data_IF_362927666980
#
_entry.id   IF_362927666980
#
_cell.length_a   1.000
_cell.length_b   1.000
_cell.length_c   1.000
_cell.angle_alpha   90.00
_cell.angle_beta   90.00
_cell.angle_gamma   90.00
#
_symmetry.space_group_name_H-M   'P 1'
#
loop_
_entity.id
_entity.type
_entity.pdbx_description
1 polymer ?
#
# COMPACT_ATOMS: atom_id res chain seq x y z
N UNK A 1 -4.46 22.09 -4.55
CA UNK A 1 -3.54 21.20 -5.58
C UNK A 1 -4.73 19.89 -5.46
N UNK A 2 -5.36 19.20 -6.75
CA UNK A 2 -5.69 18.00 -6.76
C UNK A 2 -5.34 16.78 -6.08
N UNK A 3 -5.93 16.16 -5.88
CA UNK A 3 -5.43 14.56 -4.85
C UNK A 3 -5.73 13.38 -5.27
N UNK A 4 -5.30 12.68 -5.74
CA UNK A 4 -6.35 11.21 -6.24
C UNK A 4 -5.65 9.85 -5.27
N UNK A 5 -6.46 9.24 -4.92
CA UNK A 5 -6.24 8.07 -3.87
C UNK A 5 -6.27 7.10 -5.22
N UNK A 6 -5.38 6.05 -5.39
CA UNK A 6 -5.07 5.13 -6.04
C UNK A 6 -4.98 3.68 -5.24
N UNK A 7 -6.12 3.48 -4.92
CA UNK A 7 -6.67 2.01 -3.90
C UNK A 7 -6.01 0.75 -4.89
N UNK A 8 -5.34 0.10 -4.25
CA UNK A 8 -5.20 -0.96 -4.96
C UNK A 8 -6.00 -2.18 -5.48
N UNK A 9 -6.66 -2.35 -4.76
CA UNK A 9 -7.84 -3.09 -4.37
C UNK A 9 -9.06 -2.89 -5.97
N UNK A 10 -9.09 -1.27 -5.76
CA UNK A 10 -10.02 -0.83 -6.83
C UNK A 10 -9.47 -0.72 -7.94
N UNK A 11 -7.91 -0.44 -7.99
CA UNK A 11 -6.89 -0.40 -9.39
C UNK A 11 -7.26 -1.69 -9.78
N UNK A 12 -7.10 -2.97 -9.29
CA UNK A 12 -7.02 -4.57 -9.74
C UNK A 12 -8.37 -4.32 -10.21
N UNK A 13 -9.50 -4.25 -9.56
CA UNK A 13 -10.93 -4.31 -10.32
C UNK A 13 -11.35 -3.73 -11.26
N UNK A 14 -10.46 -2.43 -11.74
CA UNK A 14 -11.15 -1.46 -12.95
C UNK A 14 -10.38 -2.09 -14.10
N UNK A 15 -8.98 -2.57 -13.88
CA UNK A 15 -7.91 -3.17 -14.62
C UNK A 15 -8.59 -4.42 -15.36
N UNK A 16 -9.40 -5.13 -14.54
CA UNK A 16 -10.14 -6.25 -15.11
C UNK A 16 -9.12 -7.34 -16.11
N UNK A 17 -8.19 -7.21 -15.34
CA UNK A 17 -7.35 -8.68 -16.49
C UNK A 17 -7.62 -10.31 -15.85
N UNK A 18 -7.70 -10.45 -16.41
CA UNK A 18 -8.51 -12.18 -16.58
C UNK A 18 -7.68 -13.42 -15.57
N UNK A 19 -6.27 -12.75 -16.27
CA UNK A 19 -5.40 -13.47 -16.27
C UNK A 19 -4.38 -13.35 -14.62
N UNK A 20 -5.08 -11.85 -14.02
CA UNK A 20 -4.60 -11.46 -12.70
C UNK A 20 -4.72 -12.45 -11.20
N UNK A 21 -3.78 -13.55 -11.09
CA UNK A 21 -3.80 -14.19 -9.68
C UNK A 21 -3.23 -13.32 -8.57
N UNK A 22 -3.23 -13.93 -7.12
CA UNK A 22 -2.75 -13.30 -6.37
C UNK A 22 -1.15 -14.11 -5.89
N UNK A 23 -0.87 -14.53 -6.82
CA UNK A 23 0.43 -15.33 -6.78
C UNK A 23 1.22 -14.15 -6.85
N UNK A 24 2.68 -14.21 -6.50
CA UNK A 24 3.68 -13.31 -5.91
C UNK A 24 4.18 -12.81 -7.68
N UNK A 25 4.34 -13.16 -8.66
CA UNK A 25 4.37 -12.23 -9.70
C UNK A 25 3.32 -11.37 -10.75
N UNK A 26 1.81 -11.90 -10.56
CA UNK A 26 0.85 -10.90 -10.80
C UNK A 26 0.70 -9.62 -9.99
N UNK A 27 1.11 -10.03 -8.66
CA UNK A 27 1.13 -8.99 -7.56
C UNK A 27 2.14 -8.26 -7.94
N UNK A 28 3.47 -8.35 -8.38
CA UNK A 28 4.88 -7.50 -8.55
C UNK A 28 4.30 -6.63 -10.07
N UNK A 29 3.53 -7.40 -10.64
CA UNK A 29 3.04 -6.28 -11.75
C UNK A 29 1.71 -5.58 -12.11
N UNK A 30 1.18 -5.94 -10.87
CA UNK A 30 0.29 -4.86 -10.33
C UNK A 30 0.71 -3.99 -10.15
N UNK A 31 1.50 -4.03 -9.14
CA UNK A 31 2.54 -2.83 -8.20
C UNK A 31 3.12 -2.02 -8.88
N UNK A 32 4.16 -2.52 -10.32
CA UNK A 32 4.54 -1.68 -11.01
C UNK A 32 3.92 -0.72 -11.54
N UNK A 33 2.22 -1.58 -12.31
CA UNK A 33 1.62 -0.65 -12.69
C UNK A 33 0.85 0.59 -12.13
N UNK A 34 0.89 0.23 -11.27
CA UNK A 34 0.06 1.17 -9.87
C UNK A 34 1.18 2.75 -10.16
N UNK A 35 2.40 2.15 -9.81
CA UNK A 35 3.80 2.98 -9.54
C UNK A 35 3.53 3.76 -10.98
N UNK A 36 3.66 3.04 -12.42
CA UNK A 36 3.79 3.82 -13.00
C UNK A 36 2.47 4.99 -13.52
N UNK A 37 1.32 4.30 -13.06
CA UNK A 37 -0.03 5.16 -13.08
C UNK A 37 0.23 6.12 -12.32
N UNK A 38 0.50 6.01 -10.46
CA UNK A 38 0.78 7.22 -9.54
C UNK A 38 2.04 8.20 -10.74
N UNK A 39 3.49 7.73 -11.64
CA UNK A 39 4.48 8.52 -11.74
C UNK A 39 3.68 9.72 -13.17
N UNK A 40 2.39 9.13 -13.96
CA UNK A 40 1.63 9.79 -14.51
C UNK A 40 1.24 11.00 -14.34
N UNK A 41 0.16 10.79 -12.95
CA UNK A 41 -0.52 11.54 -12.73
C UNK A 41 0.37 12.68 -11.92
N UNK A 42 1.94 12.69 -11.36
CA UNK A 42 2.55 13.35 -10.97
C UNK A 42 3.34 14.38 -11.51
N UNK A 43 3.75 13.65 -13.14
CA UNK A 43 3.64 14.87 -13.76
C UNK A 43 2.80 15.52 -14.61
N UNK A 44 1.90 15.64 -14.00
CA UNK A 44 0.63 16.46 -14.36
C UNK A 44 0.33 17.39 -13.19
N UNK A 45 0.97 17.01 -12.48
CA UNK A 45 1.19 18.11 -10.95
C UNK A 45 0.87 17.59 -10.02
N UNK A 46 -0.21 16.23 -10.14
CA UNK A 46 -1.36 16.04 -9.08
C UNK A 46 -0.63 15.42 -7.92
N UNK A 47 -1.13 15.57 -7.15
CA UNK A 47 -0.97 14.55 -5.61
C UNK A 47 -1.90 13.33 -5.75
N UNK A 48 -0.70 12.21 -5.67
CA UNK A 48 -1.13 11.22 -5.53
C UNK A 48 -0.90 10.49 -4.14
N UNK A 49 -2.30 9.59 -3.85
CA UNK A 49 -2.26 8.72 -2.53
C UNK A 49 -1.91 7.29 -3.06
N UNK A 50 -1.09 6.54 -2.65
CA UNK A 50 -1.46 5.09 -3.15
C UNK A 50 -1.40 4.09 -1.81
N UNK A 51 -2.53 3.37 -1.99
CA UNK A 51 -2.88 2.59 -0.80
C UNK A 51 -3.08 0.98 -1.35
N UNK A 52 -1.42 0.17 -0.73
CA UNK A 52 -1.74 -1.00 -1.28
C UNK A 52 -0.87 -1.58 -0.38
N UNK A 53 -0.81 -2.81 -0.74
CA UNK A 53 0.03 -3.97 -0.08
C UNK A 53 1.04 -4.56 -1.28
N UNK A 54 2.05 -3.54 -1.02
CA UNK A 54 3.36 -3.39 -2.19
C UNK A 54 4.81 -3.48 -1.58
N UNK A 55 4.36 -5.04 -0.73
CA UNK A 55 5.93 -4.98 0.02
C UNK A 55 6.77 -6.20 -1.10
N UNK A 56 7.53 -5.25 -2.09
CA UNK A 56 8.50 -5.76 -2.83
C UNK A 56 10.15 -4.84 -2.78
N UNK A 57 10.98 -4.63 -2.25
CA UNK A 57 12.05 -3.73 -2.49
C UNK A 57 12.11 -3.18 -3.81
N UNK A 58 12.08 -4.28 -5.11
CA UNK A 58 12.22 -3.68 -6.66
C UNK A 58 11.05 -2.54 -6.82
N UNK A 59 9.47 -2.83 -6.28
CA UNK A 59 8.60 -1.47 -6.06
C UNK A 59 9.28 -0.68 -5.45
N UNK A 60 10.01 -0.71 -3.73
CA UNK A 60 10.17 0.46 -3.28
C UNK A 60 11.55 1.52 -3.58
N UNK A 61 12.71 0.96 -4.40
CA UNK A 61 13.78 1.13 -4.85
C UNK A 61 13.18 2.29 -6.43
N UNK A 62 12.17 1.09 -6.87
CA UNK A 62 12.32 2.45 -8.13
C UNK A 62 10.99 3.69 -7.81
N UNK A 63 10.21 3.47 -6.87
CA UNK A 63 9.43 4.50 -6.53
C UNK A 63 10.39 5.50 -5.63
N UNK A 64 11.56 5.03 -5.12
CA UNK A 64 12.16 6.43 -4.46
C UNK A 64 13.26 6.61 -5.69
N UNK A 65 13.72 6.35 -6.72
CA UNK A 65 14.24 6.95 -7.74
C UNK A 65 13.79 7.53 -8.56
N UNK A 66 12.76 7.33 -9.06
CA UNK A 66 11.97 7.61 -9.96
C UNK A 66 10.32 9.21 -9.98
N UNK A 67 10.25 8.96 -8.40
CA UNK A 67 9.34 10.08 -8.03
C UNK A 67 10.43 11.33 -7.52
N UNK A 68 9.62 12.53 -7.74
CA UNK A 68 10.68 13.71 -7.23
C UNK A 68 10.24 13.96 -5.91
N UNK A 69 8.95 13.79 -5.35
CA UNK A 69 8.70 14.17 -4.31
C UNK A 69 7.98 12.98 -3.55
N UNK A 70 9.01 12.02 -2.94
CA UNK A 70 8.38 10.51 -2.47
C UNK A 70 8.31 10.55 -0.78
N UNK A 71 7.06 10.30 -0.93
CA UNK A 71 7.00 10.06 1.21
C UNK A 71 7.11 8.68 1.13
N UNK A 72 7.12 7.46 1.33
CA UNK A 72 7.04 6.44 1.95
C UNK A 72 6.61 6.18 3.22
N UNK A 73 5.26 5.52 3.27
CA UNK A 73 4.91 5.08 5.12
C UNK A 73 4.64 3.63 4.86
N UNK A 74 5.46 3.43 5.95
CA UNK A 74 5.13 2.00 6.30
C UNK A 74 3.82 1.43 7.33
N UNK A 75 2.81 1.01 7.63
CA UNK A 75 1.60 0.70 8.23
C UNK A 75 1.97 -0.78 8.87
N UNK A 76 2.79 -0.53 9.98
CA UNK A 76 3.21 -2.18 10.26
C UNK A 76 1.98 -2.56 11.67
N UNK A 77 1.60 -3.69 11.45
CA UNK A 77 0.75 -4.26 12.09
C UNK A 77 1.15 -5.52 12.86
N UNK A 78 0.99 -6.14 14.23
CA UNK A 78 1.63 -7.64 14.34
C UNK A 78 0.67 -8.56 13.51
N UNK A 79 1.25 -9.69 13.44
CA UNK A 79 0.53 -11.02 12.69
C UNK A 79 -0.36 -11.21 13.74
N UNK A 80 -0.42 -11.76 14.99
CA UNK A 80 -1.50 -11.90 15.34
C UNK A 80 -2.54 -10.70 15.71
N UNK A 81 -2.36 -9.65 15.67
CA UNK A 81 -3.27 -8.85 15.88
C UNK A 81 -3.85 -8.44 14.45
N UNK A 82 -3.38 -8.75 13.20
CA UNK A 82 -4.25 -8.75 11.93
C UNK A 82 -4.72 -10.39 11.59
N UNK A 83 -4.42 -11.26 12.25
CA UNK A 83 -5.37 -13.00 12.85
C UNK A 83 -6.47 -12.49 13.33
N UNK A 84 -6.24 -11.10 14.22
CA UNK A 84 -7.53 -11.32 15.37
C UNK A 84 -8.49 -10.43 14.66
N UNK A 85 -8.01 -9.35 13.66
CA UNK A 85 -9.03 -8.47 12.65
C UNK A 85 -9.44 -8.92 11.83
N UNK A 86 -9.08 -9.99 11.13
CA UNK A 86 -9.32 -10.55 10.12
C UNK A 86 -10.87 -10.91 9.15
N UNK A 87 -10.87 -9.18 9.01
CA UNK A 87 -12.26 -8.49 8.99
C UNK A 87 -13.28 -9.37 7.13
N UNK A 88 -11.94 -9.77 6.47
CA UNK A 88 -11.99 -10.68 5.33
C UNK A 88 -12.24 -11.93 5.29
N UNK A 89 -12.05 -12.54 6.47
CA UNK A 89 -11.99 -14.03 6.89
C UNK A 89 -10.43 -14.47 5.93
N UNK A 90 -9.34 -14.04 5.64
CA UNK A 90 -8.43 -14.45 4.76
C UNK A 90 -7.59 -15.41 5.38
N UNK A 91 -7.42 -15.13 6.77
CA UNK A 91 -6.45 -15.45 7.66
C UNK A 91 -7.02 -17.28 7.85
N UNK A 92 -8.12 -17.21 7.85
CA UNK A 92 -8.93 -18.19 8.57
C UNK A 92 -9.17 -19.04 7.43
N UNK A 93 -9.46 -18.71 6.34
CA UNK A 93 -9.36 -19.05 5.18
C UNK A 93 -8.32 -19.72 4.78
N UNK A 94 -7.04 -18.97 4.80
CA UNK A 94 -6.13 -19.47 4.89
C UNK A 94 -5.68 -20.75 5.31
N UNK A 95 -6.09 -20.73 6.85
CA UNK A 95 -5.56 -21.79 7.34
C UNK A 95 -6.76 -23.26 7.21
N UNK A 96 -7.72 -22.97 6.77
CA UNK A 96 -8.24 -23.96 6.27
C UNK A 96 -8.00 -24.61 4.78
N UNK A 97 -7.08 -24.19 4.38
CA UNK A 97 -6.67 -24.10 2.48
C UNK A 97 -7.30 -23.75 1.73
N UNK A 98 -8.75 -23.25 1.92
CA UNK A 98 -9.64 -22.48 1.08
C UNK A 98 -9.53 -21.42 0.43
N UNK A 99 -8.39 -20.69 0.94
CA UNK A 99 -7.40 -19.65 -0.11
C UNK A 99 -5.97 -19.95 -0.08
N UNK A 100 -5.47 -19.48 -1.50
CA UNK A 100 -3.91 -19.62 -1.20
C UNK A 100 -3.64 -18.05 -1.94
N UNK A 101 -1.75 -17.59 -1.73
CA UNK A 101 -1.99 -16.45 -2.27
C UNK A 101 -1.68 -15.14 -0.95
N UNK A 102 -1.64 -15.44 0.13
CA UNK A 102 -2.21 -14.59 1.10
C UNK A 102 -0.57 -13.92 1.58
N UNK A 103 -0.84 -12.76 1.65
CA UNK A 103 0.58 -12.02 1.92
C UNK A 103 1.11 -12.32 3.67
N UNK A 104 2.04 -12.41 4.02
CA UNK A 104 2.37 -13.34 5.10
C UNK A 104 2.14 -14.02 5.99
N UNK A 105 1.53 -14.97 4.60
CA UNK A 105 1.13 -17.00 5.18
C UNK A 105 1.89 -17.48 4.05
N UNK A 106 1.43 -16.89 2.86
CA UNK A 106 2.27 -17.68 1.89
C UNK A 106 2.91 -17.09 0.58
N UNK A 107 3.19 -15.92 1.31
CA UNK A 107 4.46 -15.33 0.77
C UNK A 107 5.72 -14.49 1.78
N UNK A 108 6.68 -14.40 1.55
CA UNK A 108 7.77 -13.28 2.51
C UNK A 108 7.35 -12.01 2.14
N UNK A 109 7.19 -11.08 3.24
CA UNK A 109 6.86 -9.70 3.35
C UNK A 109 8.28 -9.17 3.09
N UNK A 110 8.34 -8.22 1.90
CA UNK A 110 9.55 -8.00 1.78
C UNK A 110 9.32 -6.11 2.36
N UNK A 111 9.50 -5.84 3.78
CA UNK A 111 9.26 -4.81 4.73
C UNK A 111 10.64 -3.71 3.91
N UNK A 112 9.80 -1.85 3.50
CA UNK A 112 10.70 -0.94 3.84
C UNK A 112 12.23 -0.94 4.13
N UNK A 113 13.35 -0.68 3.29
CA UNK A 113 14.42 -1.04 4.30
C UNK A 113 14.33 0.70 4.65
N UNK A 114 14.04 1.48 4.11
CA UNK A 114 14.13 3.02 4.85
C UNK A 114 12.89 4.25 4.45
N UNK A 115 11.95 3.26 4.85
CA UNK A 115 10.36 4.40 4.57
C UNK A 115 10.47 5.88 5.48
N UNK A 116 9.77 7.32 5.13
CA UNK A 116 10.54 8.19 5.91
C UNK A 116 9.23 7.87 6.48
N UNK A 117 8.12 6.89 7.39
CA UNK A 117 7.26 7.22 8.50
C UNK A 117 6.91 5.86 8.51
N UNK A 118 7.38 5.45 9.83
CA UNK A 118 6.34 4.29 10.00
C UNK A 118 5.43 4.08 11.39
N UNK A 119 4.07 3.35 11.29
CA UNK A 119 3.16 3.73 11.77
C UNK A 119 2.66 1.95 12.27
N UNK A 120 3.11 2.15 13.52
CA UNK A 120 2.79 0.81 14.47
C UNK A 120 1.31 1.04 14.57
N UNK A 121 0.41 0.23 14.02
CA UNK A 121 -1.40 0.43 13.57
C UNK A 121 -1.14 -0.92 14.76
N UNK A 122 -1.16 -1.19 15.82
CA UNK A 122 -1.32 -2.32 16.98
C UNK A 122 -2.47 -2.06 17.79
N UNK A 123 -2.94 -0.98 18.00
CA UNK A 123 -4.24 -0.18 19.09
C UNK A 123 -5.31 -0.39 18.08
N UNK A 124 -6.21 -0.40 18.64
CA UNK A 124 -7.93 -0.30 18.11
C UNK A 124 -7.90 0.93 17.38
N UNK A 125 -8.81 0.99 16.20
CA UNK A 125 -8.76 2.14 15.86
C UNK A 125 -9.27 3.39 15.73
N UNK A 126 -9.16 3.99 17.04
CA UNK A 126 -9.77 5.28 17.41
C UNK A 126 -9.19 6.43 16.76
N UNK A 127 -8.35 6.73 16.08
CA UNK A 127 -7.83 8.21 15.53
C UNK A 127 -7.31 8.39 14.86
N UNK A 128 -7.30 7.64 12.81
CA UNK A 128 -6.60 8.27 12.42
C UNK A 128 -6.26 9.77 11.50
N UNK A 129 -6.57 10.39 12.44
CA UNK A 129 -6.39 11.87 12.12
C UNK A 129 -4.85 12.14 12.13
N UNK A 130 -4.25 11.91 13.47
CA UNK A 130 -3.51 12.00 13.74
C UNK A 130 -2.11 11.22 13.06
N UNK A 131 -2.37 10.50 12.51
CA UNK A 131 -1.52 9.56 11.67
C UNK A 131 -1.45 10.85 10.12
N UNK A 132 -2.70 10.78 9.88
CA UNK A 132 -3.14 11.77 8.75
C UNK A 132 -2.06 12.86 8.49
N UNK A 133 -1.98 13.46 9.72
CA UNK A 133 -1.70 14.86 10.17
C UNK A 133 0.24 14.27 10.10
N UNK A 134 0.42 13.00 10.53
CA UNK A 134 1.64 13.09 10.62
C UNK A 134 2.38 12.91 9.29
N UNK A 135 1.50 12.45 7.88
CA UNK A 135 2.00 12.33 6.65
C UNK A 135 2.19 13.49 6.40
N UNK A 136 1.06 14.43 6.54
CA UNK A 136 0.68 15.34 5.96
C UNK A 136 2.17 16.26 6.17
N UNK A 137 2.80 16.38 7.34
CA UNK A 137 3.70 16.87 8.19
C UNK A 137 4.96 16.76 7.27
N UNK A 138 4.97 15.56 6.53
CA UNK A 138 6.25 15.47 5.93
C UNK A 138 6.06 15.49 4.13
N UNK A 139 5.16 16.47 4.16
CA UNK A 139 4.96 17.14 2.69
C UNK A 139 5.63 18.84 2.87
N UNK A 140 6.71 19.36 1.79
CA UNK A 140 7.28 20.40 2.10
C UNK A 140 6.32 21.15 1.77
N UNK A 141 5.00 21.22 1.51
CA UNK A 141 4.00 21.48 1.12
C UNK A 141 2.41 22.02 1.77
N UNK A 142 2.22 23.49 2.15
CA UNK A 142 0.98 23.56 2.82
C UNK A 142 0.12 22.95 1.80
N UNK A 143 -0.91 21.64 2.42
CA UNK A 143 -2.10 21.22 2.30
C UNK A 143 -2.92 21.60 2.45
N UNK A 144 -4.21 22.07 1.84
CA UNK A 144 -5.18 22.83 3.03
C UNK A 144 -5.95 21.71 2.87
N UNK A 145 -6.03 21.24 4.12
CA UNK A 145 -7.25 20.02 4.89
C UNK A 145 -8.49 20.69 4.84
N UNK A 146 -9.05 19.38 3.92
CA UNK A 146 -10.92 19.82 3.93
C UNK A 146 -11.45 20.30 5.03
#
# INVERSE_FOLDING_TARGET
>A
QPCILLDGDKIRKAIEDPHVHYDYQSRLTCAKRISRLAQMLEQENIWVVVATISLFKDIHSWNRFNFKDYIEVYIRVDLEILKGRDSKALYSRANKGEVSNVAGIHHQIQEPENPDLIIENNLPLADFSTFAKKIISLTKKDIPLP
#
